data_IF_550157903783
#
_entry.id   IF_550157903783
#
_cell.length_a   1.000
_cell.length_b   1.000
_cell.length_c   1.000
_cell.angle_alpha   90.00
_cell.angle_beta   90.00
_cell.angle_gamma   90.00
#
_symmetry.space_group_name_H-M   'P 1'
#
loop_
_entity.id
_entity.type
_entity.pdbx_description
1 polymer ?
#
# COMPACT_ATOMS: atom_id res chain seq x y z
N UNK A 1 -7.01 22.87 20.71
CA UNK A 1 -7.36 21.82 20.01
C UNK A 1 -7.59 21.45 19.08
N UNK A 2 -8.54 21.91 17.92
CA UNK A 2 -8.79 21.68 16.84
C UNK A 2 -7.63 21.60 15.45
N UNK A 3 -5.96 21.67 15.80
CA UNK A 3 -5.11 21.31 14.87
C UNK A 3 -5.06 19.92 15.33
N UNK A 4 -4.71 19.29 16.35
CA UNK A 4 -4.16 18.38 16.60
C UNK A 4 -5.21 17.18 16.06
N UNK A 5 -6.56 17.25 15.67
CA UNK A 5 -7.45 16.03 15.55
C UNK A 5 -7.47 16.07 14.22
N UNK A 6 -7.00 17.52 13.51
CA UNK A 6 -6.74 16.97 11.81
C UNK A 6 -5.55 16.09 11.53
N UNK A 7 -4.74 16.68 12.15
CA UNK A 7 -3.49 15.47 12.11
C UNK A 7 -3.65 14.12 12.15
N UNK A 8 -4.37 13.93 12.97
CA UNK A 8 -5.29 12.44 13.24
C UNK A 8 -5.97 11.83 12.38
N UNK A 9 -6.72 12.49 11.35
CA UNK A 9 -7.51 11.99 10.95
C UNK A 9 -6.54 12.10 9.27
N UNK A 10 -5.57 13.03 8.92
CA UNK A 10 -5.09 12.30 7.42
C UNK A 10 -4.47 11.76 8.10
N UNK A 11 -3.50 10.89 8.82
CA UNK A 11 -2.66 9.67 9.14
C UNK A 11 -3.80 8.41 9.16
N UNK A 12 -5.20 8.64 9.15
CA UNK A 12 -6.12 7.44 9.05
C UNK A 12 -6.99 7.19 7.54
N UNK A 13 -7.00 8.67 7.25
CA UNK A 13 -7.70 8.52 5.87
C UNK A 13 -6.68 8.75 4.56
N UNK A 14 -7.04 8.89 3.55
CA UNK A 14 -6.42 9.61 2.67
C UNK A 14 -7.24 11.08 2.33
N UNK A 15 -5.99 12.04 2.03
CA UNK A 15 -6.49 13.18 2.07
C UNK A 15 -7.94 14.08 1.63
N UNK A 16 -7.99 13.29 0.36
CA UNK A 16 -9.49 13.74 -0.66
C UNK A 16 -10.44 13.42 0.32
N UNK A 17 -10.07 12.12 0.73
CA UNK A 17 -11.57 11.35 2.03
C UNK A 17 -11.10 12.05 3.09
N UNK A 18 -10.58 12.57 3.83
CA UNK A 18 -10.03 13.18 5.12
C UNK A 18 -10.55 14.63 4.74
N UNK A 19 -10.50 15.31 3.83
CA UNK A 19 -10.80 16.37 3.22
C UNK A 19 -12.85 16.15 3.35
N UNK A 20 -12.78 15.38 2.59
CA UNK A 20 -14.42 15.76 2.83
C UNK A 20 -14.95 14.77 4.08
N UNK A 21 -14.43 14.44 5.23
CA UNK A 21 -15.00 14.43 6.44
C UNK A 21 -14.97 15.15 7.14
N UNK A 22 -13.93 16.36 7.02
CA UNK A 22 -13.63 17.38 7.96
C UNK A 22 -14.69 18.65 7.17
N UNK A 23 -15.20 18.84 6.01
CA UNK A 23 -15.98 19.84 5.48
C UNK A 23 -17.74 19.46 6.13
N UNK A 24 -17.91 18.25 6.11
CA UNK A 24 -19.74 17.95 5.96
C UNK A 24 -19.52 17.94 7.71
N UNK A 25 -20.91 18.69 7.40
CA UNK A 25 -21.67 18.46 9.01
C UNK A 25 -22.74 17.29 9.03
N UNK A 26 -21.78 15.72 9.01
CA UNK A 26 -22.65 14.58 8.96
C UNK A 26 -23.13 14.39 10.16
N UNK A 27 -24.38 13.73 10.07
CA UNK A 27 -25.18 12.60 11.00
C UNK A 27 -24.55 11.66 10.77
N UNK A 28 -23.86 10.25 11.81
CA UNK A 28 -23.21 9.46 12.43
C UNK A 28 -22.93 8.40 11.40
N UNK A 29 -24.27 8.49 9.83
CA UNK A 29 -24.52 7.10 9.14
C UNK A 29 -24.30 7.32 7.98
N UNK A 30 -23.57 8.01 7.26
CA UNK A 30 -23.68 7.95 6.19
C UNK A 30 -22.32 7.70 5.96
N UNK A 31 -22.30 6.04 4.95
CA UNK A 31 -21.27 5.59 4.45
C UNK A 31 -20.46 6.66 3.15
N UNK A 32 -18.94 6.56 3.89
CA UNK A 32 -18.52 7.21 1.88
C UNK A 32 -18.36 5.66 0.93
N UNK A 33 -18.67 5.83 -0.45
CA UNK A 33 -18.13 5.13 -1.02
C UNK A 33 -17.64 5.87 -2.56
N UNK A 34 -16.97 5.54 -3.43
CA UNK A 34 -16.12 6.06 -4.53
C UNK A 34 -15.85 5.26 -5.45
N UNK A 35 -16.62 5.20 -6.92
CA UNK A 35 -15.78 4.58 -7.51
C UNK A 35 -15.21 4.35 -8.54
N UNK A 36 -14.01 3.97 -8.94
CA UNK A 36 -12.62 4.44 -9.65
C UNK A 36 -12.35 3.64 -11.30
N UNK A 37 -12.94 3.63 -12.34
CA UNK A 37 -12.17 2.72 -13.05
C UNK A 37 -11.48 2.55 -13.76
N UNK A 38 -9.78 3.04 -13.40
CA UNK A 38 -8.85 2.80 -13.77
C UNK A 38 -7.87 3.02 -12.74
N UNK A 39 -7.36 2.27 -11.68
CA UNK A 39 -6.26 2.31 -10.69
C UNK A 39 -5.58 1.17 -10.95
N UNK A 40 -4.37 1.45 -9.95
CA UNK A 40 -2.93 0.31 -10.02
C UNK A 40 -3.48 -0.19 -8.71
N UNK A 41 -3.11 -1.55 -8.72
CA UNK A 41 -2.79 -2.18 -7.08
C UNK A 41 -1.54 -2.79 -7.04
N UNK A 42 -0.91 -3.00 -6.00
CA UNK A 42 0.19 -3.37 -5.51
C UNK A 42 -0.44 -4.27 -4.46
N UNK A 43 0.57 -5.44 -4.14
CA UNK A 43 0.81 -6.51 -2.77
C UNK A 43 2.35 -6.26 -2.74
N UNK A 44 3.21 -6.55 -1.67
CA UNK A 44 3.75 -6.59 -1.48
C UNK A 44 4.46 -7.14 -0.45
N UNK A 45 4.78 -8.88 -0.45
CA UNK A 45 5.02 -9.58 0.36
C UNK A 45 5.85 -9.81 0.98
N UNK A 46 6.75 -10.29 2.16
CA UNK A 46 7.74 -11.34 2.76
C UNK A 46 7.30 -12.32 3.54
N UNK A 47 7.62 -13.08 2.62
CA UNK A 47 7.08 -14.76 2.59
C UNK A 47 7.70 -15.14 3.85
N UNK A 48 9.25 -14.99 3.53
CA UNK A 48 10.29 -15.87 4.47
C UNK A 48 9.97 -15.55 6.09
N UNK A 49 9.28 -13.83 5.67
CA UNK A 49 8.73 -13.90 7.58
C UNK A 49 8.14 -14.57 8.43
N UNK A 50 7.45 -15.42 7.59
CA UNK A 50 6.32 -16.29 8.93
C UNK A 50 7.37 -17.43 9.26
N UNK A 51 8.31 -17.64 8.60
CA UNK A 51 9.43 -18.55 9.00
C UNK A 51 10.56 -18.19 10.20
N UNK A 52 10.79 -16.44 9.92
CA UNK A 52 11.66 -16.05 10.70
C UNK A 52 11.18 -15.67 12.20
N UNK A 53 9.51 -15.59 11.76
CA UNK A 53 8.78 -14.99 13.01
C UNK A 53 8.53 -16.83 13.87
N UNK A 54 9.55 -17.15 15.14
CA UNK A 54 9.69 -18.24 15.48
C UNK A 54 9.38 -17.41 17.49
N UNK A 55 8.23 -17.75 18.02
CA UNK A 55 7.77 -17.68 19.58
C UNK A 55 8.68 -18.21 20.68
N UNK A 56 9.67 -18.91 19.99
CA UNK A 56 10.59 -19.38 20.84
C UNK A 56 11.33 -18.56 22.02
N UNK A 57 11.76 -19.13 23.00
CA UNK A 57 12.19 -17.81 23.91
C UNK A 57 13.28 -17.15 23.97
N UNK A 58 13.91 -17.40 23.00
CA UNK A 58 15.55 -17.06 23.08
C UNK A 58 15.27 -15.90 22.24
N UNK A 59 14.11 -15.28 21.48
CA UNK A 59 14.03 -14.27 20.76
C UNK A 59 12.99 -13.05 21.19
N UNK A 60 13.18 -12.88 22.64
CA UNK A 60 12.40 -11.98 23.12
C UNK A 60 10.87 -12.00 22.84
N UNK A 61 10.38 -13.10 22.69
CA UNK A 61 9.16 -13.25 22.29
C UNK A 61 8.78 -13.22 21.22
N UNK A 62 9.13 -12.97 20.06
CA UNK A 62 9.03 -12.25 18.87
C UNK A 62 9.18 -10.57 18.57
N UNK A 63 9.49 -9.96 19.85
CA UNK A 63 9.11 -8.11 19.60
C UNK A 63 10.34 -7.92 18.34
N UNK A 64 11.70 -8.58 18.61
CA UNK A 64 12.56 -8.04 17.07
C UNK A 64 12.38 -8.87 15.76
N UNK A 65 11.39 -9.68 15.77
CA UNK A 65 10.44 -9.85 14.05
C UNK A 65 9.89 -8.47 13.71
N UNK A 66 8.94 -8.05 15.39
CA UNK A 66 8.09 -6.74 15.25
C UNK A 66 8.87 -5.35 14.82
N UNK A 67 9.92 -5.41 15.66
CA UNK A 67 10.95 -4.12 15.63
C UNK A 67 11.29 -4.30 13.91
N UNK A 68 12.13 -5.36 13.43
CA UNK A 68 12.27 -5.81 12.45
C UNK A 68 11.40 -5.03 10.94
N UNK A 69 10.40 -5.54 11.26
CA UNK A 69 8.86 -5.53 10.45
C UNK A 69 8.87 -3.83 10.57
N UNK A 70 8.53 -3.01 11.35
CA UNK A 70 8.89 -1.81 11.26
C UNK A 70 9.33 -1.15 10.65
N UNK A 71 10.56 -1.33 11.29
CA UNK A 71 11.49 -0.37 10.18
C UNK A 71 11.52 -1.07 8.62
N UNK A 72 11.37 -2.07 8.24
CA UNK A 72 10.55 -2.40 6.59
C UNK A 72 9.55 -1.56 6.18
N UNK A 73 8.87 -1.34 7.33
CA UNK A 73 7.44 -1.03 6.72
C UNK A 73 7.68 0.50 7.03
N UNK A 74 8.55 1.34 7.64
CA UNK A 74 8.83 2.83 8.05
C UNK A 74 9.66 3.17 6.65
N UNK A 75 11.01 2.27 6.31
CA UNK A 75 11.30 2.87 4.96
C UNK A 75 10.19 2.63 3.98
N UNK A 76 9.59 1.83 3.40
CA UNK A 76 8.58 1.79 2.63
C UNK A 76 7.68 2.93 2.33
N UNK A 77 7.03 3.93 3.64
CA UNK A 77 6.31 4.79 4.01
C UNK A 77 7.21 6.35 3.49
N UNK A 78 8.70 5.67 4.32
CA UNK A 78 9.61 7.05 3.56
C UNK A 78 9.83 7.11 2.24
N UNK A 79 9.92 6.66 1.45
CA UNK A 79 10.09 6.10 -0.06
C UNK A 79 8.74 6.54 -0.76
N UNK A 80 7.74 5.86 -0.21
CA UNK A 80 6.30 6.67 -0.49
C UNK A 80 5.90 8.05 -0.45
N UNK A 81 6.76 9.19 0.49
CA UNK A 81 6.76 10.24 0.57
C UNK A 81 7.61 11.34 0.19
N UNK A 82 8.37 10.18 -1.07
CA UNK A 82 9.14 11.23 -2.13
C UNK A 82 8.24 11.59 -3.15
N UNK A 83 8.70 12.96 -3.30
CA UNK A 83 7.62 13.73 -4.97
C UNK A 83 7.49 12.83 -5.82
N UNK A 84 8.23 11.66 -6.54
CA UNK A 84 7.48 11.04 -7.75
C UNK A 84 7.14 10.54 -7.03
N UNK A 85 6.35 9.48 -5.42
CA UNK A 85 5.36 8.84 -5.73
C UNK A 85 4.13 9.41 -5.18
N UNK A 86 3.98 10.57 -4.86
CA UNK A 86 3.01 11.62 -4.56
C UNK A 86 1.52 11.11 -5.13
N UNK A 87 1.05 10.21 -6.32
CA UNK A 87 0.31 9.24 -6.82
C UNK A 87 -0.45 7.94 -6.12
N UNK A 88 0.61 7.98 -5.86
CA UNK A 88 0.30 6.14 -4.59
C UNK A 88 -0.01 6.34 -3.02
N UNK A 89 -1.31 5.87 -2.90
CA UNK A 89 -1.45 6.26 -1.22
C UNK A 89 -1.20 4.48 -0.66
N UNK A 90 -0.55 4.43 -0.26
CA UNK A 90 -0.96 3.26 1.32
C UNK A 90 -2.14 2.86 1.35
N UNK A 91 -2.66 1.44 0.94
CA UNK A 91 -3.85 1.10 1.72
C UNK A 91 -4.00 0.92 3.54
N UNK A 92 -2.81 -0.48 3.31
CA UNK A 92 -3.24 -1.09 4.70
C UNK A 92 -1.69 -1.80 4.89
N UNK A 93 -1.25 -1.92 5.52
CA UNK A 93 -0.39 -3.44 6.12
C UNK A 93 -1.25 -4.82 6.86
N UNK A 94 -1.22 -6.09 5.83
CA UNK A 94 -1.94 -7.15 6.35
C UNK A 94 -0.65 -8.13 6.77
N UNK A 95 -0.20 -7.90 7.91
CA UNK A 95 0.91 -9.04 8.73
C UNK A 95 2.06 -8.50 7.58
N UNK A 96 3.24 -9.42 6.98
CA UNK A 96 4.18 -8.77 6.73
C UNK A 96 3.92 -8.52 4.96
N UNK A 97 2.74 -8.18 4.63
CA UNK A 97 2.12 -8.29 3.19
C UNK A 97 1.83 -6.05 3.27
N UNK A 98 2.86 -5.34 2.35
CA UNK A 98 2.55 -3.84 1.88
C UNK A 98 1.67 -3.90 1.09
N UNK A 99 0.55 -2.69 1.02
CA UNK A 99 -0.55 -2.80 -0.02
C UNK A 99 -0.69 -1.65 -0.39
N UNK A 100 -0.48 -0.99 -1.51
CA UNK A 100 -0.50 0.07 -2.35
C UNK A 100 -1.34 0.21 -3.24
N UNK A 101 -1.90 1.43 -3.69
CA UNK A 101 -2.52 1.70 -5.04
C UNK A 101 -2.53 3.13 -5.72
N UNK A 102 -2.55 3.34 -6.96
CA UNK A 102 -1.94 4.36 -7.60
C UNK A 102 -3.41 4.45 -8.51
N UNK A 103 -3.71 6.29 -8.80
CA UNK A 103 -4.93 6.74 -9.38
C UNK A 103 -6.18 6.88 -8.85
N UNK A 104 -6.19 6.88 -7.37
CA UNK A 104 -6.93 7.28 -6.39
C UNK A 104 -6.72 8.63 -6.31
N UNK A 105 -5.56 9.58 -6.17
CA UNK A 105 -5.53 10.84 -6.09
C UNK A 105 -5.06 11.12 -7.25
N UNK A 106 -5.94 12.55 -7.70
CA UNK A 106 -5.67 13.89 -8.80
C UNK A 106 -4.74 14.03 -8.96
N UNK A 107 -3.38 13.40 -8.96
CA UNK A 107 -1.90 13.64 -9.10
C UNK A 107 -1.82 13.58 -10.29
N UNK A 108 -2.32 13.34 -11.28
CA UNK A 108 -2.39 13.32 -12.73
C UNK A 108 -3.49 13.98 -13.79
N UNK A 109 -4.13 14.81 -13.22
CA UNK A 109 -5.09 15.49 -14.10
C UNK A 109 -4.45 16.64 -14.71
N UNK A 110 -3.14 16.79 -15.28
CA UNK A 110 -2.45 17.31 -16.40
C UNK A 110 -2.91 16.53 -17.26
N UNK A 111 -3.65 17.34 -18.27
CA UNK A 111 -4.44 16.90 -19.39
C UNK A 111 -3.50 16.57 -20.25
N UNK A 112 -2.00 16.55 -20.02
CA UNK A 112 -1.24 16.20 -21.14
C UNK A 112 -0.08 15.07 -20.50
N UNK A 113 -0.16 14.37 -19.53
CA UNK A 113 0.12 12.93 -19.18
C UNK A 113 -0.31 11.76 -19.57
N UNK A 114 0.28 11.02 -19.78
CA UNK A 114 0.12 9.70 -20.49
C UNK A 114 -1.09 8.92 -18.66
N UNK A 115 -1.64 8.48 -20.04
CA UNK A 115 -2.88 7.88 -19.12
C UNK A 115 -2.84 6.94 -18.22
N UNK A 116 -1.47 6.37 -18.38
CA UNK A 116 -1.42 5.23 -17.52
C UNK A 116 -0.16 5.51 -17.01
N UNK A 117 0.15 6.92 -16.24
CA UNK A 117 1.75 7.09 -15.95
C UNK A 117 1.80 6.63 -14.79
N UNK A 118 0.43 6.84 -14.01
CA UNK A 118 0.49 6.52 -12.67
C UNK A 118 1.19 4.94 -12.13
N UNK A 119 0.43 3.88 -13.08
CA UNK A 119 0.92 2.54 -13.11
C UNK A 119 2.46 2.62 -13.51
N UNK A 120 3.18 3.11 -14.34
CA UNK A 120 5.02 3.51 -14.08
C UNK A 120 5.02 3.63 -12.95
N UNK A 121 4.83 4.64 -12.55
CA UNK A 121 5.01 5.19 -11.37
C UNK A 121 4.79 4.23 -9.91
N UNK A 122 3.78 3.37 -9.74
CA UNK A 122 3.47 2.07 -9.04
C UNK A 122 4.86 1.20 -9.70
N UNK A 123 4.79 0.98 -10.62
CA UNK A 123 5.94 -0.59 -10.84
C UNK A 123 7.38 0.12 -10.60
N UNK A 124 7.44 1.41 -10.77
CA UNK A 124 8.93 2.30 -10.44
C UNK A 124 9.07 2.21 -8.95
N UNK A 125 7.62 2.30 -7.97
CA UNK A 125 8.05 2.16 -6.64
C UNK A 125 7.66 1.06 -6.32
N UNK A 126 7.65 0.01 -6.49
CA UNK A 126 7.84 -1.31 -6.53
C UNK A 126 9.59 -1.65 -6.43
N UNK A 127 10.14 -1.69 -7.43
CA UNK A 127 11.49 -1.69 -7.53
C UNK A 127 12.13 -0.69 -6.77
N UNK A 128 11.65 0.16 -5.89
CA UNK A 128 12.04 1.11 -5.05
C UNK A 128 12.37 0.30 -3.70
N UNK A 129 11.16 0.13 -3.50
CA UNK A 129 10.65 -1.26 -1.95
C UNK A 129 11.64 -2.61 -1.85
N UNK A 130 12.43 -2.86 -3.32
CA UNK A 130 13.20 -4.04 -3.65
C UNK A 130 14.05 -3.80 -2.91
N UNK A 131 14.72 -2.34 -4.01
CA UNK A 131 16.14 -1.98 -3.28
C UNK A 131 16.18 -1.48 -1.99
N UNK A 132 15.01 -1.19 -1.13
CA UNK A 132 15.15 -0.58 0.41
C UNK A 132 15.06 -2.15 1.13
N UNK A 133 14.58 -3.33 0.63
CA UNK A 133 14.63 -4.54 1.47
C UNK A 133 16.30 -4.82 1.27
N UNK A 134 16.47 -5.21 -0.09
CA UNK A 134 18.16 -5.66 -0.06
C UNK A 134 18.97 -4.39 0.72
N UNK A 135 18.91 -3.44 0.99
CA UNK A 135 19.80 -2.18 2.07
C UNK A 135 19.52 -2.81 2.99
N UNK A 136 18.13 -2.99 3.67
CA UNK A 136 18.00 -3.37 4.74
C UNK A 136 18.88 -5.01 5.10
N UNK A 137 18.91 -5.62 4.21
CA UNK A 137 19.27 -6.92 4.83
C UNK A 137 20.95 -7.01 4.55
N UNK A 138 21.64 -5.85 3.98
CA UNK A 138 22.50 -5.97 3.97
C UNK A 138 23.53 -5.14 5.35
N UNK A 139 22.52 -4.42 6.12
CA UNK A 139 22.56 -3.95 7.50
C UNK A 139 22.49 -4.56 8.47
N UNK A 140 21.38 -5.42 8.32
CA UNK A 140 21.00 -6.53 9.48
C UNK A 140 21.09 -7.73 9.51
N UNK A 141 22.17 -8.01 8.33
CA UNK A 141 22.71 -9.61 8.15
C UNK A 141 21.59 -10.31 7.53
N UNK A 142 20.47 -10.06 7.36
CA UNK A 142 19.49 -10.92 6.84
C UNK A 142 18.93 -11.64 5.64
N UNK A 143 18.25 -11.53 5.43
CA UNK A 143 17.98 -12.47 3.68
C UNK A 143 16.37 -12.82 3.56
N UNK A 144 16.07 -11.55 3.79
CA UNK A 144 14.58 -11.61 3.61
C UNK A 144 14.38 -10.94 2.04
N UNK A 145 12.93 -11.56 1.18
CA UNK A 145 12.55 -11.07 -0.21
C UNK A 145 11.68 -11.13 -0.45
N UNK A 146 11.24 -10.13 -1.16
CA UNK A 146 9.86 -9.48 -1.73
C UNK A 146 9.70 -10.16 -2.69
N UNK A 147 8.32 -10.41 -2.86
CA UNK A 147 7.49 -11.46 -3.50
C UNK A 147 6.07 -10.57 -4.00
N UNK A 148 5.88 -10.06 -5.24
CA UNK A 148 5.27 -8.57 -5.40
C UNK A 148 3.96 -9.12 -6.41
N UNK A 149 2.97 -8.54 -6.83
CA UNK A 149 2.12 -8.96 -7.79
C UNK A 149 1.53 -7.37 -8.16
N UNK A 150 1.24 -7.05 -9.33
CA UNK A 150 0.35 -5.69 -9.75
C UNK A 150 -0.57 -5.98 -10.53
N UNK A 151 -1.53 -5.69 -10.31
CA UNK A 151 -3.28 -5.40 -11.57
C UNK A 151 -3.51 -4.18 -11.80
N UNK A 152 -4.67 -3.65 -12.48
CA UNK A 152 -4.83 -2.82 -12.92
C UNK A 152 -6.54 -3.13 -13.23
N UNK A 153 -6.98 -1.88 -12.88
CA UNK A 153 -8.85 -2.25 -13.34
C UNK A 153 -9.39 -1.27 -12.37
N UNK A 154 -11.09 -1.49 -12.64
CA UNK A 154 -12.15 -0.87 -11.42
C UNK A 154 -11.86 -1.20 -10.29
N UNK A 155 -12.22 -0.55 -9.32
CA UNK A 155 -12.35 -0.58 -8.02
C UNK A 155 -13.95 -0.06 -7.19
N UNK A 156 -14.14 -0.57 -6.26
CA UNK A 156 -14.90 1.07 -5.38
C UNK A 156 -13.61 0.69 -4.09
N UNK A 157 -13.84 2.30 -3.77
CA UNK A 157 -12.92 2.35 -2.06
C UNK A 157 -14.70 3.17 -1.50
N UNK A 158 -14.20 2.87 -0.12
CA UNK A 158 -14.95 3.29 0.97
C UNK A 158 -14.08 3.32 2.41
N UNK A 159 -14.91 4.20 3.22
CA UNK A 159 -14.62 3.78 4.96
C UNK A 159 -15.56 3.35 5.24
N UNK A 160 -14.99 2.10 5.96
CA UNK A 160 -15.76 1.32 6.56
C UNK A 160 -15.65 1.16 8.53
N UNK A 161 -16.70 1.12 9.53
CA UNK A 161 -16.19 0.77 10.81
C UNK A 161 -17.18 2.13 11.86
N UNK A 162 -17.83 1.58 11.99
CA UNK A 162 -18.24 2.60 13.22
C UNK A 162 -17.49 3.68 14.32
N UNK A 163 -16.45 2.16 15.08
CA UNK A 163 -15.21 2.54 16.05
C UNK A 163 -14.09 2.64 15.31
N UNK A 164 -13.58 1.96 14.67
CA UNK A 164 -12.29 2.22 13.98
C UNK A 164 -12.52 2.35 12.92
N UNK A 165 -12.85 3.67 11.93
CA UNK A 165 -13.20 3.59 10.79
C UNK A 165 -11.61 3.91 9.62
N UNK A 166 -11.75 2.28 8.70
CA UNK A 166 -10.58 2.56 7.89
C UNK A 166 -11.12 2.12 5.73
N UNK A 167 -10.13 3.52 5.55
CA UNK A 167 -10.50 3.70 3.79
C UNK A 167 -9.83 2.31 3.53
N UNK A 168 -10.34 1.45 2.20
CA UNK A 168 -9.90 0.52 1.78
C UNK A 168 -10.89 0.11 0.29
N UNK A 169 -9.84 -0.61 -0.59
CA UNK A 169 -10.47 -0.78 -1.57
C UNK A 169 -11.27 -2.30 -1.67
N UNK A 170 -11.74 -2.31 -2.76
CA UNK A 170 -12.41 -4.01 -3.13
C UNK A 170 -13.02 -3.76 -4.72
N UNK A 171 -12.60 -4.85 -5.44
CA UNK A 171 -13.14 -5.47 -6.11
C UNK A 171 -11.93 -6.65 -6.55
N UNK A 172 -12.47 -6.99 -8.52
CA UNK A 172 -11.79 -8.22 -8.88
C UNK A 172 -10.72 -7.41 -8.83
N UNK A 173 -10.33 -6.22 -9.32
CA UNK A 173 -8.64 -6.06 -9.29
C UNK A 173 -7.80 -6.51 -8.43
N UNK A 174 -8.54 -5.71 -7.02
CA UNK A 174 -7.57 -6.23 -5.78
C UNK A 174 -7.44 -7.70 -5.80
N UNK A 175 -8.26 -8.26 -5.91
CA UNK A 175 -8.53 -10.39 -5.89
C UNK A 175 -7.34 -10.76 -6.46
N UNK A 176 -7.50 -10.20 -8.32
CA UNK A 176 -6.79 -10.12 -8.65
C UNK A 176 -4.83 -10.08 -8.96
N UNK A 177 -4.69 -8.81 -8.38
CA UNK A 177 -3.39 -8.37 -7.21
C UNK A 177 -3.08 -9.25 -6.30
N UNK A 178 -3.54 -9.67 -5.81
CA UNK A 178 -3.21 -10.53 -4.53
C UNK A 178 -3.12 -11.80 -5.18
N UNK A 179 -3.91 -12.55 -6.24
CA UNK A 179 -3.55 -13.35 -7.17
C UNK A 179 -1.74 -13.54 -7.19
N UNK A 180 -1.61 -12.89 -8.19
CA UNK A 180 -0.20 -12.53 -8.43
C UNK A 180 0.54 -12.23 -7.75
N UNK A 181 0.35 -11.66 -6.54
CA UNK A 181 1.38 -11.89 -5.16
C UNK A 181 1.64 -13.22 -5.04
N UNK A 182 0.48 -13.68 -4.13
CA UNK A 182 0.05 -15.42 -3.70
C UNK A 182 1.16 -16.43 -4.64
N UNK A 183 0.54 -16.01 -5.71
CA UNK A 183 1.05 -17.43 -6.96
C UNK A 183 2.69 -16.99 -7.79
N UNK A 184 2.98 -15.63 -7.42
CA UNK A 184 4.22 -14.75 -7.92
C UNK A 184 5.59 -15.93 -7.35
N UNK A 185 6.64 -15.97 -8.23
CA UNK A 185 7.79 -16.21 -8.16
C UNK A 185 8.76 -15.42 -6.86
N UNK A 186 8.91 -15.55 -6.07
CA UNK A 186 9.91 -15.20 -4.56
C UNK A 186 10.71 -14.28 -5.56
N UNK A 187 11.26 -13.13 -5.29
CA UNK A 187 12.25 -12.01 -5.83
C UNK A 187 11.46 -10.82 -7.42
N UNK A 188 10.27 -11.54 -7.36
CA UNK A 188 10.08 -11.21 -8.54
C UNK A 188 8.61 -10.26 -8.70
N UNK A 189 8.49 -9.50 -9.75
CA UNK A 189 6.95 -8.70 -9.54
C UNK A 189 6.28 -9.55 -10.80
N UNK A 190 5.25 -9.95 -10.51
CA UNK A 190 4.22 -10.73 -11.28
C UNK A 190 3.27 -9.55 -11.33
N UNK A 191 3.27 -9.15 -12.97
CA UNK A 191 2.11 -8.00 -13.42
C UNK A 191 1.18 -9.09 -13.70
N UNK A 192 -0.01 -8.28 -14.02
CA UNK A 192 -1.08 -8.93 -15.00
C UNK A 192 -0.75 -8.20 -16.58
N UNK A 193 -1.32 -9.32 -17.88
CA UNK A 193 -0.90 -9.21 -19.40
C UNK A 193 -0.70 -7.93 -19.80
N UNK A 194 -2.09 -6.95 -19.16
CA UNK A 194 -2.24 -5.74 -19.53
C UNK A 194 -0.80 -4.79 -18.96
N UNK A 195 -0.56 -4.44 -18.17
CA UNK A 195 0.55 -4.24 -17.59
C UNK A 195 2.06 -4.27 -18.25
N UNK A 196 2.15 -5.43 -18.73
CA UNK A 196 3.61 -5.99 -19.41
C UNK A 196 3.39 -5.10 -20.28
N UNK A 197 2.73 -4.76 -21.24
CA UNK A 197 2.65 -4.08 -22.76
C UNK A 197 2.55 -2.08 -22.52
N UNK A 198 2.82 -1.83 -21.47
CA UNK A 198 1.84 -0.13 -21.28
C UNK A 198 3.90 0.56 -21.06
#
# INVERSE_FOLDING_TARGET
MKRRNGALIYNILPPHVAAYFLSTTRYHDDLYSQSYAEIGVLFASMPNFADFYSEESINNQGLECLRFLNEVISDFDAILDRSEFKCIIKIKTIGSTYMAASGISECTDSEEGPRWGHLSTLVGFALELKKALSSLNEQSFNHFVLKMGINHGPVTAGVIGARKPHYDIWGNTVNVASRMESTGKVGHIQVSYWIAFM
#
